data_IF_936944577692
#
_entry.id   IF_936944577692
#
_cell.length_a   1.000
_cell.length_b   1.000
_cell.length_c   1.000
_cell.angle_alpha   90.00
_cell.angle_beta   90.00
_cell.angle_gamma   90.00
#
_symmetry.space_group_name_H-M   'P 1'
#
loop_
_entity.id
_entity.type
_entity.pdbx_description
1 polymer ?
#
# COMPACT_ATOMS: atom_id res chain seq x y z
N UNK A 1 -16.87 -72.37 7.27
CA UNK A 1 -17.14 -71.22 6.44
C UNK A 1 -16.58 -69.81 6.72
N UNK A 2 -14.82 -69.49 6.67
CA UNK A 2 -14.35 -68.71 6.89
C UNK A 2 -14.23 -67.64 6.41
N UNK A 3 -14.96 -66.68 6.22
CA UNK A 3 -15.34 -65.05 6.09
C UNK A 3 -13.40 -64.52 6.22
N UNK A 4 -12.90 -63.92 5.30
CA UNK A 4 -11.76 -63.23 5.52
C UNK A 4 -11.63 -62.30 5.08
N UNK A 5 -12.13 -61.18 5.82
CA UNK A 5 -12.37 -59.66 6.22
C UNK A 5 -11.14 -59.04 6.09
N UNK A 6 -10.75 -58.76 4.39
CA UNK A 6 -9.61 -58.15 4.18
C UNK A 6 -10.11 -56.43 4.46
N UNK A 7 -9.85 -55.80 5.10
CA UNK A 7 -9.35 -54.32 5.59
C UNK A 7 -8.43 -53.35 4.35
N UNK A 8 -9.18 -53.24 3.61
CA UNK A 8 -7.87 -52.18 2.69
C UNK A 8 -7.88 -50.64 3.55
N UNK A 9 -6.85 -50.89 4.05
CA UNK A 9 -6.41 -49.06 4.55
C UNK A 9 -6.02 -48.59 3.53
N UNK A 10 -7.12 -47.23 2.37
CA UNK A 10 -6.75 -46.23 1.87
C UNK A 10 -5.90 -45.51 2.59
N UNK A 11 -4.19 -45.33 2.82
CA UNK A 11 -3.75 -44.35 3.07
C UNK A 11 -3.94 -42.91 1.91
N UNK A 12 -4.79 -41.89 2.48
CA UNK A 12 -5.06 -40.59 1.59
C UNK A 12 -3.80 -40.37 1.83
N UNK A 13 -2.91 -40.09 1.18
CA UNK A 13 -1.69 -38.88 1.47
C UNK A 13 -1.98 -37.47 1.00
N UNK A 14 -2.37 -36.43 2.11
CA UNK A 14 -2.92 -34.88 2.02
C UNK A 14 -1.48 -34.90 1.93
N UNK A 15 -0.86 -34.51 0.70
CA UNK A 15 0.17 -33.59 0.17
C UNK A 15 -0.68 -32.30 0.88
N UNK A 16 0.05 -31.96 1.79
CA UNK A 16 -0.05 -30.47 1.91
C UNK A 16 1.02 -29.26 1.34
N UNK A 17 0.41 -29.20 0.28
CA UNK A 17 1.33 -27.78 -0.81
C UNK A 17 1.26 -27.09 0.45
N UNK A 18 2.45 -26.82 0.84
CA UNK A 18 2.39 -25.36 1.56
C UNK A 18 2.46 -24.27 -0.05
N UNK A 19 1.36 -23.67 0.05
CA UNK A 19 1.52 -22.72 -0.93
C UNK A 19 2.84 -21.83 -0.54
N UNK A 20 3.26 -21.52 -1.35
CA UNK A 20 4.54 -20.49 -1.44
C UNK A 20 4.28 -18.97 -1.15
N UNK A 21 4.74 -18.76 -0.28
CA UNK A 21 4.39 -16.87 -0.55
C UNK A 21 3.82 -16.59 -1.54
N UNK A 22 2.90 -15.48 -1.80
CA UNK A 22 2.48 -14.85 -2.69
C UNK A 22 3.22 -13.58 -2.72
N UNK A 23 3.59 -12.99 -4.49
CA UNK A 23 4.10 -11.73 -4.66
C UNK A 23 3.65 -10.52 -3.79
N UNK A 24 2.12 -10.65 -3.51
CA UNK A 24 1.28 -9.75 -2.74
C UNK A 24 2.13 -9.90 -1.42
N UNK A 25 2.07 -11.33 -0.39
CA UNK A 25 2.84 -11.69 0.57
C UNK A 25 4.18 -10.62 0.48
N UNK A 26 5.31 -10.97 -0.39
CA UNK A 26 6.21 -10.84 -0.03
C UNK A 26 6.41 -9.14 -0.39
N UNK A 27 5.71 -8.57 -0.90
CA UNK A 27 4.87 -7.14 -0.94
C UNK A 27 5.01 -6.76 0.20
N UNK A 28 3.77 -7.04 0.88
CA UNK A 28 3.78 -6.88 2.02
C UNK A 28 4.36 -7.44 3.15
N UNK A 29 5.31 -8.19 3.29
CA UNK A 29 6.14 -8.46 4.42
C UNK A 29 7.27 -7.42 4.42
N UNK A 30 7.86 -7.03 3.35
CA UNK A 30 8.57 -6.11 3.23
C UNK A 30 8.22 -4.70 3.47
N UNK A 31 7.02 -4.26 3.75
CA UNK A 31 6.51 -2.97 4.07
C UNK A 31 6.86 -3.63 5.82
N UNK A 32 5.92 -4.51 6.35
CA UNK A 32 6.10 -4.51 7.82
C UNK A 32 7.41 -4.43 8.39
N UNK A 33 8.41 -4.61 7.68
CA UNK A 33 9.88 -4.69 8.20
C UNK A 33 10.18 -3.03 8.53
N UNK A 34 9.62 -2.22 8.04
CA UNK A 34 9.69 -1.00 8.53
C UNK A 34 8.59 -0.51 9.29
N UNK A 35 7.44 -0.94 10.28
CA UNK A 35 6.62 -0.40 11.12
C UNK A 35 7.53 0.41 11.74
N UNK A 36 6.87 1.82 12.44
CA UNK A 36 7.24 2.41 13.04
C UNK A 36 8.35 3.28 12.64
N UNK A 37 8.93 2.94 11.75
CA UNK A 37 10.30 3.63 11.01
C UNK A 37 9.32 4.84 9.78
N UNK A 38 10.46 5.94 9.85
CA UNK A 38 10.06 7.13 9.10
C UNK A 38 11.19 7.66 8.19
N UNK A 39 11.30 7.80 7.10
CA UNK A 39 11.87 8.25 6.13
C UNK A 39 11.61 9.60 5.14
N UNK A 40 12.92 10.14 5.10
CA UNK A 40 12.84 11.76 4.27
C UNK A 40 12.91 10.87 2.40
N UNK A 41 12.15 11.95 1.80
CA UNK A 41 12.18 12.07 0.64
C UNK A 41 12.27 12.75 -0.45
N UNK A 42 12.19 12.50 -1.63
CA UNK A 42 12.22 13.47 -2.44
C UNK A 42 11.21 13.52 -4.06
N UNK A 43 10.79 14.76 -4.46
CA UNK A 43 10.33 14.03 -5.91
C UNK A 43 11.37 13.47 -6.95
N UNK A 44 10.86 12.78 -7.77
CA UNK A 44 11.18 12.28 -8.65
C UNK A 44 10.80 12.89 -10.28
N UNK A 45 9.15 12.77 -10.19
CA UNK A 45 8.46 13.25 -11.31
C UNK A 45 7.30 14.01 -10.97
N UNK A 46 6.92 15.25 -10.67
CA UNK A 46 8.03 15.94 -11.96
C UNK A 46 8.94 16.49 -10.78
N UNK A 47 10.06 17.35 -11.33
CA UNK A 47 11.14 17.40 -10.39
C UNK A 47 11.06 18.83 -9.33
N UNK A 48 9.91 19.06 -9.68
CA UNK A 48 9.21 20.45 -8.80
C UNK A 48 7.64 20.24 -8.68
N UNK A 49 6.80 20.60 -7.96
CA UNK A 49 5.43 20.67 -7.40
C UNK A 49 5.18 21.48 -6.30
N UNK A 50 4.42 22.45 -6.56
CA UNK A 50 3.62 23.05 -6.06
C UNK A 50 2.99 22.95 -4.29
N UNK A 51 2.14 21.58 -4.76
CA UNK A 51 1.55 20.87 -3.78
C UNK A 51 2.64 19.80 -2.63
N UNK A 52 3.57 20.06 -3.05
CA UNK A 52 4.70 19.29 -2.65
C UNK A 52 5.79 19.98 -1.91
N UNK A 53 5.91 21.07 -1.91
CA UNK A 53 6.79 21.86 -1.40
C UNK A 53 6.98 22.27 0.07
N UNK A 54 8.32 21.69 0.77
CA UNK A 54 8.69 21.39 1.75
C UNK A 54 9.37 20.00 2.34
N UNK A 55 9.63 19.81 3.37
CA UNK A 55 10.39 17.76 3.55
C UNK A 55 9.35 17.47 3.20
N UNK A 56 9.73 16.33 2.66
CA UNK A 56 8.39 15.03 2.41
C UNK A 56 9.39 13.90 3.24
N UNK A 57 8.06 13.35 4.14
CA UNK A 57 8.09 12.14 4.73
C UNK A 57 7.61 11.44 4.74
N UNK A 58 7.81 10.06 4.47
CA UNK A 58 7.26 8.69 4.87
C UNK A 58 7.03 8.35 6.23
N UNK A 59 5.72 7.51 6.58
CA UNK A 59 5.81 6.83 7.73
C UNK A 59 5.13 5.96 7.52
N UNK A 60 6.14 4.31 8.16
CA UNK A 60 5.20 3.11 8.38
C UNK A 60 4.81 3.04 9.27
N UNK A 61 3.63 4.03 9.81
CA UNK A 61 2.99 4.53 11.18
C UNK A 61 2.49 2.96 11.44
N UNK A 62 1.63 2.34 11.43
CA UNK A 62 0.75 0.57 11.33
C UNK A 62 1.27 0.04 10.71
N UNK A 63 1.46 -1.10 10.77
CA UNK A 63 1.21 -2.92 10.46
C UNK A 63 0.89 -3.73 10.87
N UNK A 64 -0.38 -4.23 10.46
CA UNK A 64 -1.18 -5.04 10.92
C UNK A 64 -1.30 -6.75 10.23
N UNK A 65 -1.52 -7.63 10.59
CA UNK A 65 -1.88 -8.53 9.08
C UNK A 65 -3.27 -7.91 8.48
N UNK A 66 -3.51 -7.81 8.31
CA UNK A 66 -4.67 -7.01 7.24
C UNK A 66 -4.91 -5.53 7.06
N UNK A 67 -3.79 -4.78 7.34
CA UNK A 67 -3.92 -3.33 7.25
C UNK A 67 -2.65 -2.39 7.88
N UNK A 68 -1.92 -2.13 6.27
CA UNK A 68 -0.84 -1.34 7.37
C UNK A 68 -1.14 0.61 6.44
N UNK A 69 -1.03 1.31 7.42
CA UNK A 69 -0.92 2.75 7.24
C UNK A 69 0.49 3.31 7.60
N UNK A 70 0.24 4.46 6.22
CA UNK A 70 1.39 4.60 6.11
C UNK A 70 1.27 6.28 5.69
N UNK A 71 1.37 7.35 6.49
CA UNK A 71 1.29 8.95 6.84
C UNK A 71 2.36 9.44 5.61
N UNK A 72 2.18 10.32 4.85
CA UNK A 72 3.02 11.00 3.90
C UNK A 72 2.45 12.84 4.56
N UNK A 73 3.64 12.88 4.99
CA UNK A 73 3.87 14.68 5.42
C UNK A 73 4.51 15.26 4.28
N UNK A 74 3.85 16.66 3.88
CA UNK A 74 4.22 17.47 3.03
C UNK A 74 5.00 18.32 3.98
N UNK A 75 5.59 19.09 4.55
CA UNK A 75 6.40 20.32 5.41
C UNK A 75 5.25 19.99 6.69
N UNK A 76 4.17 20.78 7.00
CA UNK A 76 3.78 21.21 8.35
C UNK A 76 2.24 20.45 8.11
N UNK A 77 2.20 19.75 6.57
CA UNK A 77 0.80 19.07 6.11
C UNK A 77 0.52 17.91 6.54
N UNK A 78 0.34 17.64 7.40
CA UNK A 78 -0.14 15.79 7.98
C UNK A 78 -1.31 15.34 7.46
N UNK A 79 -2.29 15.50 6.71
CA UNK A 79 -3.50 15.19 6.16
C UNK A 79 -3.48 14.15 5.55
N UNK A 80 -2.73 13.55 4.59
CA UNK A 80 -2.47 12.31 3.63
C UNK A 80 -1.97 10.89 4.63
N UNK A 81 -2.43 9.73 4.13
CA UNK A 81 -2.50 8.56 4.70
C UNK A 81 -2.62 7.52 3.30
N UNK A 82 -1.29 7.02 3.11
CA UNK A 82 -1.66 5.98 2.24
C UNK A 82 -2.28 4.30 2.93
N UNK A 83 -3.20 3.99 2.79
CA UNK A 83 -3.91 2.84 3.84
C UNK A 83 -3.59 1.48 2.73
N UNK A 84 -3.22 0.74 2.98
CA UNK A 84 -3.01 -1.04 2.18
C UNK A 84 -4.15 -1.86 3.27
N UNK A 85 -4.84 -2.64 2.27
CA UNK A 85 -5.47 -3.35 2.98
C UNK A 85 -5.62 -4.92 2.28
N UNK A 86 -5.14 -6.36 2.81
CA UNK A 86 -5.43 -7.56 1.96
C UNK A 86 -6.98 -7.32 2.06
N UNK A 87 -7.54 -7.75 0.77
CA UNK A 87 -8.43 -8.04 0.27
C UNK A 87 -8.17 -9.42 -0.46
N UNK A 88 -9.03 -10.72 -0.42
CA UNK A 88 -8.96 -11.74 -1.12
C UNK A 88 -7.80 -12.30 -1.66
N UNK A 89 -6.47 -12.13 -0.47
CA UNK A 89 -4.61 -12.63 -1.83
C UNK A 89 -4.91 -11.30 -2.18
N UNK A 90 -4.87 -10.31 -3.03
CA UNK A 90 -4.86 -8.89 -3.28
C UNK A 90 -4.67 -7.30 -2.14
N UNK A 91 -4.12 -6.69 -2.52
CA UNK A 91 -3.83 -5.28 -1.70
C UNK A 91 -4.70 -4.61 -2.34
N UNK A 92 -5.53 -3.72 -1.52
CA UNK A 92 -6.49 -2.85 -2.01
C UNK A 92 -5.07 -1.38 -1.30
N UNK A 93 -5.03 -0.30 -2.61
CA UNK A 93 -4.71 1.20 -1.78
C UNK A 93 -5.83 2.27 -2.09
N UNK A 94 -5.75 2.88 -0.47
CA UNK A 94 -6.87 3.78 -0.39
C UNK A 94 -5.65 5.49 0.20
N UNK A 95 -6.41 6.49 0.02
CA UNK A 95 -5.75 7.75 0.31
C UNK A 95 -6.74 7.91 1.08
N UNK A 96 -6.58 8.27 2.36
CA UNK A 96 -7.28 8.85 3.63
C UNK A 96 -6.89 10.35 3.70
N UNK A 97 -7.35 11.08 4.06
CA UNK A 97 -7.52 12.21 3.63
C UNK A 97 -8.33 12.91 4.96
N UNK A 98 -7.29 13.94 5.61
CA UNK A 98 -8.11 14.29 6.81
C UNK A 98 -7.74 15.78 7.21
N UNK A 99 -9.13 16.71 7.36
CA UNK A 99 -8.43 17.64 8.02
C UNK A 99 -8.24 18.62 9.60
N UNK A 100 -7.59 18.91 9.86
CA UNK A 100 -6.62 19.62 10.79
C UNK A 100 -7.14 19.16 12.33
N UNK A 101 -8.39 18.77 12.36
CA UNK A 101 -9.31 18.60 13.29
C UNK A 101 -9.69 17.00 13.31
N UNK A 102 -9.10 16.29 12.64
CA UNK A 102 -8.78 15.08 11.74
C UNK A 102 -10.43 14.26 11.32
N UNK A 103 -11.29 15.40 11.12
CA UNK A 103 -12.48 15.27 10.17
C UNK A 103 -12.06 14.48 8.81
N UNK A 104 -12.42 14.17 8.30
CA UNK A 104 -12.62 13.11 6.59
C UNK A 104 -12.83 14.52 5.66
N UNK A 105 -11.92 14.83 5.06
CA UNK A 105 -11.84 15.44 3.80
C UNK A 105 -13.11 14.65 2.93
N UNK A 106 -13.98 15.40 1.89
CA UNK A 106 -14.35 14.94 0.93
C UNK A 106 -13.93 14.76 -0.45
N UNK A 107 -13.20 14.79 -0.57
CA UNK A 107 -12.15 13.65 -1.56
C UNK A 107 -11.22 13.20 -0.74
N UNK A 108 -11.63 11.99 0.08
CA UNK A 108 -10.91 10.76 0.86
C UNK A 108 -11.17 9.47 0.01
N UNK A 109 -10.59 8.25 0.78
CA UNK A 109 -11.18 7.00 0.18
C UNK A 109 -11.18 6.49 -0.84
N UNK A 110 -10.14 7.15 -2.07
CA UNK A 110 -10.50 7.62 -3.06
C UNK A 110 -8.89 6.06 -3.59
N UNK A 111 -8.28 5.30 -4.71
CA UNK A 111 -7.64 4.30 -4.76
C UNK A 111 -8.52 3.09 -5.54
N UNK A 112 -7.71 1.50 -5.20
CA UNK A 112 -8.44 0.81 -5.30
C UNK A 112 -7.52 -0.61 -5.42
N UNK A 113 -8.47 -1.52 -5.55
CA UNK A 113 -8.02 -3.12 -5.41
C UNK A 113 -6.54 -3.53 -7.05
N UNK A 114 -5.73 -4.21 -6.32
CA UNK A 114 -4.51 -4.03 -7.34
C UNK A 114 -5.17 -5.66 -8.59
N UNK A 115 -4.86 -5.39 -9.54
CA UNK A 115 -5.36 -5.85 -10.76
C UNK A 115 -4.82 -7.50 -10.39
N UNK A 116 -4.00 -7.80 -9.73
CA UNK A 116 -3.17 -9.28 -9.61
C UNK A 116 -2.02 -9.07 -8.10
N UNK A 117 -1.87 -10.28 -8.17
CA UNK A 117 -0.43 -10.09 -7.24
C UNK A 117 0.62 -9.71 -7.30
N UNK A 118 0.69 -8.76 -8.43
CA UNK A 118 1.93 -8.08 -8.42
C UNK A 118 3.39 -9.04 -8.52
N UNK A 119 4.11 -7.92 -8.03
CA UNK A 119 5.44 -8.70 -8.00
C UNK A 119 6.17 -8.11 -6.35
N UNK A 120 6.69 -9.29 -6.36
CA UNK A 120 7.38 -9.28 -4.64
C UNK A 120 7.84 -7.63 -4.09
N UNK A 121 8.23 -7.06 -5.49
CA UNK A 121 8.16 -5.67 -5.18
C UNK A 121 7.66 -4.79 -5.00
N UNK A 122 6.22 -4.56 -6.16
CA UNK A 122 5.92 -3.67 -6.54
C UNK A 122 4.35 -4.14 -6.66
N UNK A 123 3.15 -3.50 -6.55
CA UNK A 123 1.67 -3.14 -6.42
C UNK A 123 1.64 -2.09 -7.78
N UNK A 124 0.20 -2.62 -8.16
CA UNK A 124 -0.57 -1.69 -9.34
C UNK A 124 -1.38 -1.92 -8.63
N UNK A 125 -2.44 -0.55 -8.72
CA UNK A 125 -4.00 -0.18 -8.49
C UNK A 125 -4.49 0.94 -9.49
N UNK A 126 -5.21 0.41 -10.23
CA UNK A 126 -6.57 0.96 -11.04
C UNK A 126 -7.41 1.26 -10.07
N UNK A 127 -7.68 2.89 -10.60
CA UNK A 127 -9.19 3.15 -9.97
C UNK A 127 -10.41 2.28 -10.01
N UNK A 128 -10.63 2.23 -8.88
CA UNK A 128 -12.00 1.89 -8.59
C UNK A 128 -13.66 2.38 -9.30
N UNK A 129 -14.72 1.60 -8.96
CA UNK A 129 -15.69 2.57 -8.94
C UNK A 129 -15.74 3.64 -8.12
N UNK A 130 -15.76 3.17 -6.99
CA UNK A 130 -16.11 4.56 -5.94
C UNK A 130 -14.89 5.52 -6.13
N UNK A 131 -13.73 5.53 -6.65
CA UNK A 131 -12.57 6.61 -7.06
C UNK A 131 -13.17 7.49 -8.92
N UNK A 132 -13.92 6.62 -9.13
CA UNK A 132 -14.53 7.28 -10.54
C UNK A 132 -15.62 8.23 -10.23
N UNK A 133 -16.88 7.62 -9.42
CA UNK A 133 -17.74 8.29 -9.17
C UNK A 133 -17.58 9.82 -8.16
N UNK A 134 -16.41 9.30 -7.27
CA UNK A 134 -16.09 10.70 -6.53
C UNK A 134 -15.27 11.81 -7.28
N UNK A 135 -14.01 11.17 -8.16
CA UNK A 135 -13.20 12.05 -9.11
C UNK A 135 -13.36 11.86 -10.49
N UNK A 136 -14.67 12.16 -11.25
CA UNK A 136 -14.84 11.92 -12.73
C UNK A 136 -13.27 11.40 -13.20
N UNK A 137 -12.49 13.04 -13.07
CA UNK A 137 -11.27 12.45 -14.19
C UNK A 137 -10.08 11.67 -13.54
N UNK A 138 -10.26 11.33 -12.58
CA UNK A 138 -9.41 10.11 -12.01
C UNK A 138 -9.55 8.79 -12.44
N UNK A 139 -10.58 8.48 -13.58
CA UNK A 139 -11.04 7.32 -13.67
C UNK A 139 -9.89 6.72 -14.50
N UNK A 140 -9.33 7.08 -15.21
CA UNK A 140 -8.33 6.86 -15.66
C UNK A 140 -6.75 6.61 -14.51
N UNK A 141 -6.72 6.87 -13.90
CA UNK A 141 -5.76 6.58 -13.01
C UNK A 141 -5.05 5.46 -12.62
N UNK A 142 -3.64 5.46 -12.57
CA UNK A 142 -3.11 4.43 -12.05
C UNK A 142 -1.73 4.43 -11.30
N UNK A 143 -2.38 3.92 -10.00
CA UNK A 143 -1.29 4.22 -8.79
C UNK A 143 -0.18 3.03 -8.84
N UNK A 144 0.91 2.74 -8.49
CA UNK A 144 1.93 1.73 -7.81
C UNK A 144 2.83 2.46 -6.34
N UNK A 145 3.02 1.23 -6.12
CA UNK A 145 3.89 1.03 -4.91
C UNK A 145 5.22 0.55 -5.39
N UNK A 146 6.53 1.10 -5.34
CA UNK A 146 7.16 -0.32 -5.50
C UNK A 146 8.17 0.21 -4.53
N UNK A 147 8.93 -1.20 -3.63
CA UNK A 147 9.63 -0.92 -2.20
C UNK A 147 9.77 -2.37 -2.56
N UNK A 148 12.01 -1.59 -2.14
CA UNK A 148 12.63 -3.18 -1.97
C UNK A 148 13.57 -2.64 -0.69
N UNK A 149 14.86 -3.53 -0.33
CA UNK A 149 15.66 -3.52 0.70
C UNK A 149 16.57 -1.37 0.74
N UNK A 150 16.03 -0.81 -0.20
CA UNK A 150 16.80 0.59 -0.51
C UNK A 150 15.72 1.64 -0.31
N UNK A 151 14.89 1.32 -1.39
CA UNK A 151 13.78 2.58 -1.55
C UNK A 151 12.72 2.24 -0.96
N UNK A 152 11.66 2.98 -1.22
CA UNK A 152 10.04 3.17 -1.47
C UNK A 152 9.66 4.03 -2.71
N UNK A 153 8.82 4.13 -3.53
CA UNK A 153 8.45 4.88 -4.73
C UNK A 153 6.83 4.76 -4.27
N UNK A 154 6.12 5.82 -4.38
CA UNK A 154 4.68 5.90 -4.52
C UNK A 154 4.49 6.93 -6.35
N UNK A 155 3.74 6.42 -6.81
CA UNK A 155 3.75 6.63 -7.88
C UNK A 155 2.39 7.22 -8.23
N UNK A 156 2.14 8.02 -9.61
CA UNK A 156 0.50 8.06 -10.58
C UNK A 156 0.83 8.44 -11.83
N UNK A 157 0.09 7.83 -12.55
CA UNK A 157 0.05 7.98 -14.21
C UNK A 157 -1.28 7.95 -14.28
N UNK A 158 -2.21 8.85 -14.98
CA UNK A 158 -3.30 9.10 -15.70
C UNK A 158 -3.30 8.84 -17.24
N UNK A 159 -3.88 7.22 -17.56
CA UNK A 159 -4.21 7.12 -18.52
C UNK A 159 -4.85 8.13 -19.45
N UNK A 160 -4.23 8.27 -20.65
CA UNK A 160 -4.95 9.06 -21.65
C UNK A 160 -4.28 10.57 -21.66
N UNK A 161 -3.25 11.15 -20.16
CA UNK A 161 -2.73 12.50 -20.19
C UNK A 161 -1.53 12.13 -20.15
N UNK A 162 -0.80 13.11 -20.03
CA UNK A 162 0.80 13.35 -19.54
C UNK A 162 1.01 13.50 -18.18
N UNK A 163 -0.16 13.54 -17.37
CA UNK A 163 0.08 13.43 -15.65
C UNK A 163 0.86 11.98 -15.26
N UNK A 164 2.27 12.34 -14.89
CA UNK A 164 3.01 11.58 -14.16
C UNK A 164 3.43 12.43 -12.90
N UNK A 165 3.42 11.30 -12.02
CA UNK A 165 3.59 11.84 -10.25
C UNK A 165 4.68 10.74 -9.46
N UNK A 166 5.69 10.89 -9.37
CA UNK A 166 6.62 9.83 -8.58
C UNK A 166 7.51 10.25 -7.47
N UNK A 167 7.53 10.08 -5.92
CA UNK A 167 7.91 10.25 -4.99
C UNK A 167 8.65 9.39 -4.75
N UNK A 168 10.38 9.06 -4.46
CA UNK A 168 10.96 8.50 -3.79
C UNK A 168 11.21 8.85 -2.00
N UNK A 169 11.72 7.78 -1.12
CA UNK A 169 12.28 7.70 -0.23
C UNK A 169 13.32 7.18 0.35
N UNK A 170 14.35 7.05 0.74
CA UNK A 170 15.28 6.30 1.32
C UNK A 170 15.18 5.29 2.42
N UNK A 171 15.18 4.20 1.88
CA UNK A 171 14.54 3.44 3.28
C UNK A 171 16.18 2.89 4.12
N UNK A 172 17.42 3.32 3.78
CA UNK A 172 18.66 3.10 4.26
C UNK A 172 18.63 4.55 5.42
N UNK A 173 17.86 5.26 5.34
CA UNK A 173 18.50 6.23 6.62
C UNK A 173 17.23 6.75 7.10
N UNK A 174 17.09 5.98 8.25
CA UNK A 174 15.71 5.96 9.36
C UNK A 174 15.86 7.50 9.44
N UNK A 175 14.80 7.88 9.79
CA UNK A 175 14.55 9.06 10.29
C UNK A 175 13.86 9.16 11.75
N UNK A 176 14.08 10.12 12.39
CA UNK A 176 12.73 10.51 14.18
C UNK A 176 11.68 10.67 13.60
N UNK A 177 11.13 9.36 14.49
CA UNK A 177 9.22 9.85 14.22
C UNK A 177 9.04 10.80 14.23
N UNK A 178 7.76 11.40 13.07
CA UNK A 178 7.27 12.25 13.32
C UNK A 178 5.96 12.04 14.31
N UNK A 179 5.34 13.57 14.31
CA UNK A 179 3.95 13.42 14.65
C UNK A 179 3.36 12.40 14.14
N UNK A 180 1.91 12.23 14.98
CA UNK A 180 0.71 11.97 14.12
C UNK A 180 0.04 12.10 12.97
N UNK A 181 -0.19 11.67 11.91
CA UNK A 181 -0.91 12.61 11.13
C UNK A 181 -2.32 12.94 11.66
N UNK A 182 -2.82 13.94 10.93
CA UNK A 182 -4.14 14.18 11.50
C UNK A 182 -5.51 13.42 11.79
N UNK A 183 -6.19 13.51 12.72
CA UNK A 183 -7.06 12.46 13.06
C UNK A 183 -6.95 10.98 13.63
N UNK A 184 -5.42 10.88 14.13
CA UNK A 184 -5.04 9.69 14.19
C UNK A 184 -5.08 9.37 15.79
N UNK A 185 -5.96 8.09 15.70
CA UNK A 185 -6.22 7.65 17.30
C UNK A 185 -5.72 6.26 17.36
N UNK A 186 -4.94 6.27 18.38
CA UNK A 186 -3.61 5.40 18.60
C UNK A 186 -5.24 4.10 19.30
#
# INVERSE_FOLDING_TARGET
MRVLLVLVFTLISFSSYSQGETEAEKFWNTLVKHQGKAYEGKLVSPESDSRFEGRLVMHVRSATDQEIKIPFFVGEDRSRTWVLTKVEGLIKLKHDHRHEDGSEDKITQYGGLASSTGFANMQIFTADQETSDLIPYAAGNVWWITVDETSYTYNLRRVGSDTYFSVEFDLTNPIETPKAPWGWVD
#
